data_IF_567580448178
#
_entry.id   IF_567580448178
#
_cell.length_a   1.000
_cell.length_b   1.000
_cell.length_c   1.000
_cell.angle_alpha   90.00
_cell.angle_beta   90.00
_cell.angle_gamma   90.00
#
_symmetry.space_group_name_H-M   'P 1'
#
loop_
_entity.id
_entity.type
_entity.pdbx_description
1 polymer ?
#
# COMPACT_ATOMS: atom_id res chain seq x y z
N UNK A 1 -35.62 -3.94 -11.79
CA UNK A 1 -34.04 -3.20 -12.07
C UNK A 1 -33.31 -2.39 -10.96
N UNK A 2 -32.40 -3.42 -10.58
CA UNK A 2 -31.54 -2.03 -9.50
C UNK A 2 -30.21 -1.83 -10.28
N UNK A 3 -29.83 -0.80 -10.29
CA UNK A 3 -28.87 0.09 -10.69
C UNK A 3 -27.53 -0.61 -9.94
N UNK A 4 -26.35 -1.12 -10.43
CA UNK A 4 -25.53 -1.60 -10.08
C UNK A 4 -24.48 -0.31 -10.70
N UNK A 5 -24.28 0.30 -9.14
CA UNK A 5 -24.07 1.90 -8.64
C UNK A 5 -22.35 1.34 -9.26
N UNK A 6 -21.95 1.63 -10.65
CA UNK A 6 -20.21 1.55 -10.91
C UNK A 6 -19.67 2.09 -9.66
N UNK A 7 -19.09 1.76 -8.87
CA UNK A 7 -17.66 1.97 -7.96
C UNK A 7 -16.63 2.96 -8.89
N UNK A 8 -16.30 4.22 -9.30
CA UNK A 8 -15.17 4.87 -10.18
C UNK A 8 -14.33 4.50 -8.91
N UNK A 9 -13.61 3.69 -9.08
CA UNK A 9 -12.30 3.35 -8.05
C UNK A 9 -10.90 3.73 -8.92
N UNK A 10 -10.69 4.86 -9.82
CA UNK A 10 -9.69 5.24 -10.57
C UNK A 10 -8.37 5.64 -9.91
N UNK A 11 -8.19 4.26 -8.64
CA UNK A 11 -7.04 4.59 -8.43
C UNK A 11 -6.55 4.10 -6.77
N UNK A 12 -7.92 3.18 -6.25
CA UNK A 12 -7.59 2.90 -5.11
C UNK A 12 -7.73 1.47 -5.35
N UNK A 13 -6.27 0.58 -5.24
CA UNK A 13 -5.98 -0.74 -5.25
C UNK A 13 -7.62 -2.02 -4.03
N UNK A 14 -8.16 -2.41 -4.48
CA UNK A 14 -9.04 -3.16 -4.07
C UNK A 14 -8.24 -4.53 -3.30
N UNK A 15 -7.70 -4.56 -1.72
CA UNK A 15 -7.33 -5.31 -1.47
C UNK A 15 -8.33 -6.85 -0.94
N UNK A 16 -9.25 -7.28 -1.11
CA UNK A 16 -10.26 -7.82 -0.91
C UNK A 16 -10.19 -8.57 -2.53
N UNK A 17 -10.49 -7.95 -3.67
CA UNK A 17 -10.03 -8.51 -4.71
C UNK A 17 -8.61 -9.03 -4.53
N UNK A 18 -7.59 -8.67 -4.45
CA UNK A 18 -6.62 -8.99 -4.70
C UNK A 18 -6.05 -10.39 -3.60
N UNK A 19 -6.70 -10.13 -2.67
CA UNK A 19 -6.71 -11.25 -1.48
C UNK A 19 -7.75 -12.66 -2.41
N UNK A 20 -8.47 -12.30 -2.70
CA UNK A 20 -8.90 -13.75 -3.77
C UNK A 20 -7.70 -14.23 -5.20
N UNK A 21 -7.59 -13.68 -5.46
CA UNK A 21 -6.74 -13.43 -6.83
C UNK A 21 -5.30 -14.33 -6.25
N UNK A 22 -4.97 -14.09 -5.22
CA UNK A 22 -3.87 -14.49 -4.84
C UNK A 22 -4.25 -16.06 -4.19
N UNK A 23 -5.20 -16.24 -3.27
CA UNK A 23 -5.67 -17.15 -3.13
C UNK A 23 -6.09 -18.21 -3.64
N UNK A 24 -6.68 -18.07 -5.35
CA UNK A 24 -6.68 -18.59 -6.59
C UNK A 24 -5.48 -18.78 -7.57
N UNK A 25 -4.67 -17.88 -7.13
CA UNK A 25 -3.23 -18.52 -8.00
C UNK A 25 -2.19 -19.41 -7.02
N UNK A 26 -2.35 -19.86 -5.35
CA UNK A 26 -1.99 -20.56 -4.85
C UNK A 26 -2.67 -21.69 -4.94
N UNK A 27 -4.03 -22.04 -5.28
CA UNK A 27 -4.90 -23.00 -5.55
C UNK A 27 -4.04 -23.54 -6.91
N UNK A 28 -4.15 -22.85 -7.76
CA UNK A 28 -3.38 -22.79 -9.71
C UNK A 28 -2.30 -23.12 -9.40
N UNK A 29 -1.16 -23.44 -7.88
CA UNK A 29 0.08 -22.66 -8.40
C UNK A 29 0.95 -22.24 -9.06
N UNK A 30 0.28 -21.16 -9.47
CA UNK A 30 1.02 -20.28 -10.20
C UNK A 30 1.90 -19.44 -9.06
N UNK A 31 3.20 -18.86 -9.92
CA UNK A 31 3.97 -17.98 -9.23
C UNK A 31 3.29 -17.04 -8.87
N UNK A 32 3.90 -16.14 -6.96
CA UNK A 32 2.75 -15.29 -6.43
C UNK A 32 4.36 -14.48 -6.90
N UNK A 33 5.23 -13.90 -7.82
CA UNK A 33 5.99 -12.76 -7.57
C UNK A 33 5.43 -11.68 -8.42
N UNK A 34 5.80 -10.80 -7.93
CA UNK A 34 4.68 -9.57 -8.61
C UNK A 34 3.69 -9.00 -7.16
N UNK A 35 2.67 -10.54 -7.17
CA UNK A 35 0.97 -10.14 -6.87
C UNK A 35 0.89 -9.61 -5.68
N UNK A 36 2.43 -9.89 -4.99
CA UNK A 36 2.73 -9.80 -3.58
C UNK A 36 2.76 -8.01 -3.47
N UNK A 37 3.24 -7.63 -4.32
CA UNK A 37 4.01 -6.47 -4.21
C UNK A 37 3.17 -5.06 -3.66
N UNK A 38 1.79 -5.27 -4.20
CA UNK A 38 1.08 -3.94 -3.26
C UNK A 38 0.36 -4.36 -1.98
N UNK A 39 0.51 -5.64 -1.28
CA UNK A 39 0.89 -5.92 0.22
C UNK A 39 2.20 -5.57 0.77
N UNK A 40 3.16 -5.75 -0.32
CA UNK A 40 4.40 -5.14 0.36
C UNK A 40 4.70 -3.56 0.68
N UNK A 41 3.76 -2.89 -0.78
CA UNK A 41 3.85 -1.54 -0.49
C UNK A 41 2.86 -0.99 0.49
N UNK A 42 1.68 -1.24 0.96
CA UNK A 42 0.57 -1.35 2.31
C UNK A 42 1.84 -1.26 3.61
N UNK A 43 2.11 -2.92 3.52
CA UNK A 43 3.10 -2.95 5.13
C UNK A 43 4.36 -1.52 4.85
N UNK A 44 5.03 -1.88 4.12
CA UNK A 44 5.87 -0.28 3.66
C UNK A 44 5.69 1.14 4.63
N UNK A 45 4.20 1.20 3.97
CA UNK A 45 3.84 2.70 3.59
C UNK A 45 3.65 3.10 4.93
N UNK A 46 2.38 1.97 5.65
CA UNK A 46 2.28 1.56 7.27
C UNK A 46 3.37 2.05 8.07
N UNK A 47 4.15 0.92 8.14
CA UNK A 47 5.84 1.39 8.86
C UNK A 47 6.24 2.79 8.74
N UNK A 48 6.40 3.44 7.66
CA UNK A 48 7.33 4.77 7.25
C UNK A 48 5.74 5.86 8.13
N UNK A 49 4.71 5.78 8.23
CA UNK A 49 4.01 6.03 8.57
C UNK A 49 4.35 6.41 10.03
N UNK A 50 3.62 4.96 10.77
CA UNK A 50 4.06 4.93 12.32
C UNK A 50 5.72 4.95 12.64
N UNK A 51 6.41 5.26 12.01
CA UNK A 51 7.64 5.72 12.55
C UNK A 51 7.68 7.29 12.35
N UNK A 52 7.31 8.18 11.54
CA UNK A 52 6.78 9.72 11.46
C UNK A 52 6.28 9.67 13.13
N UNK A 53 5.09 9.04 13.04
CA UNK A 53 4.04 9.15 14.39
C UNK A 53 4.93 9.24 15.36
N UNK A 54 5.76 7.80 15.59
CA UNK A 54 6.39 7.60 16.94
C UNK A 54 7.15 8.64 17.30
N UNK A 55 8.20 9.52 16.46
CA UNK A 55 8.85 10.59 16.15
C UNK A 55 8.54 11.51 16.79
N UNK A 56 7.61 12.07 16.19
CA UNK A 56 6.43 13.36 16.63
C UNK A 56 5.82 13.51 18.04
N UNK A 57 5.80 12.30 18.19
CA UNK A 57 5.27 11.81 20.30
C UNK A 57 6.61 11.98 20.73
N UNK A 58 7.43 11.18 20.48
CA UNK A 58 8.97 10.86 21.19
C UNK A 58 9.23 13.17 21.10
N UNK A 59 9.78 13.56 20.26
CA UNK A 59 10.12 14.70 20.20
C UNK A 59 9.13 15.87 21.09
N UNK A 60 9.41 16.11 22.64
CA UNK A 60 8.39 16.68 23.35
C UNK A 60 8.37 17.95 23.24
N UNK A 61 8.92 18.37 21.73
CA UNK A 61 9.51 19.93 21.33
C UNK A 61 8.23 20.66 20.29
N UNK A 62 7.44 21.78 20.87
CA UNK A 62 6.62 22.26 19.99
C UNK A 62 6.88 23.10 18.70
N UNK A 63 8.36 22.74 18.34
CA UNK A 63 8.37 22.98 17.06
C UNK A 63 8.84 22.02 15.72
N UNK A 64 8.35 20.63 16.18
CA UNK A 64 8.74 20.07 14.59
C UNK A 64 7.30 19.54 14.30
N UNK A 65 6.66 19.60 13.18
CA UNK A 65 5.53 18.89 12.51
C UNK A 65 5.65 18.41 10.62
N UNK A 66 4.76 17.49 10.84
CA UNK A 66 4.71 16.95 9.53
C UNK A 66 4.83 17.61 8.28
N UNK A 67 5.34 17.90 7.73
CA UNK A 67 5.57 18.53 6.11
C UNK A 67 4.65 17.73 5.12
N UNK A 68 3.83 17.59 5.48
CA UNK A 68 2.86 17.20 4.11
C UNK A 68 3.45 15.46 3.73
N UNK A 69 3.18 14.83 2.22
CA UNK A 69 3.18 13.44 1.76
C UNK A 69 4.38 13.41 0.60
N UNK A 70 5.28 12.85 0.48
CA UNK A 70 6.39 12.52 -0.40
C UNK A 70 6.32 11.69 -0.99
N UNK A 71 6.45 11.19 -2.40
CA UNK A 71 6.08 9.85 -2.99
C UNK A 71 7.94 9.73 -3.55
N UNK A 72 8.02 8.21 -3.68
CA UNK A 72 9.65 7.39 -4.58
C UNK A 72 9.11 6.11 -4.76
N UNK A 73 9.41 6.24 -5.95
CA UNK A 73 9.55 4.73 -7.10
C UNK A 73 10.36 4.12 -6.13
N UNK A 74 10.40 2.62 -5.55
CA UNK A 74 11.12 1.72 -5.76
C UNK A 74 11.31 0.56 -6.76
N UNK A 75 12.37 0.59 -6.96
CA UNK A 75 12.82 -0.36 -8.08
C UNK A 75 12.81 -2.03 -6.89
N UNK A 76 12.34 -3.11 -7.06
CA UNK A 76 12.60 -4.33 -6.51
C UNK A 76 12.94 -5.71 -8.17
N UNK A 77 13.39 -7.21 -7.34
CA UNK A 77 13.02 -7.99 -8.08
C UNK A 77 11.76 -8.14 -8.78
N UNK A 78 11.02 -7.95 -8.11
CA UNK A 78 9.15 -8.34 -8.87
C UNK A 78 8.11 -6.99 -9.62
N UNK A 79 9.80 -5.99 -9.56
CA UNK A 79 9.32 -4.69 -10.69
C UNK A 79 9.54 -3.53 -9.96
N UNK A 80 8.72 -2.17 -10.23
CA UNK A 80 8.77 -0.86 -9.68
C UNK A 80 7.80 -0.55 -9.13
N UNK A 81 7.14 0.24 -8.43
CA UNK A 81 6.12 0.27 -7.66
C UNK A 81 6.25 2.11 -6.77
N UNK A 82 5.71 2.60 -6.75
CA UNK A 82 5.59 3.94 -6.20
C UNK A 82 5.11 3.89 -4.22
N UNK A 83 5.78 4.08 -3.48
CA UNK A 83 5.50 4.33 -2.26
C UNK A 83 4.89 5.86 -1.99
N UNK A 84 4.60 5.89 -1.43
CA UNK A 84 3.91 7.67 -0.81
C UNK A 84 3.49 7.38 0.79
N UNK A 85 4.34 8.37 1.32
CA UNK A 85 4.22 8.51 2.54
C UNK A 85 3.85 9.97 2.87
#
# INVERSE_FOLDING_TARGET
MSQKIANRTTGLVDYKELETNILSSIREGRPLTGRLTPFIKKLLEASLEGEIENHLLAESEESNRRNGRNGKTLRTSAGSFELKR
#
